data_IF_005432063989
#
_entry.id   IF_005432063989
#
_cell.length_a   1.000
_cell.length_b   1.000
_cell.length_c   1.000
_cell.angle_alpha   90.00
_cell.angle_beta   90.00
_cell.angle_gamma   90.00
#
_symmetry.space_group_name_H-M   'P 1'
#
loop_
_entity.id
_entity.type
_entity.pdbx_description
1 polymer ?
#
# COMPACT_ATOMS: atom_id res chain seq x y z
N UNK A 1 24.13 28.25 6.32
CA UNK A 1 23.78 26.97 5.85
C UNK A 1 23.39 26.30 7.27
N UNK A 2 22.08 26.04 6.74
CA UNK A 2 21.32 24.84 7.78
C UNK A 2 22.01 23.57 7.96
N UNK A 3 22.36 23.32 9.08
CA UNK A 3 22.89 22.22 9.48
C UNK A 3 22.27 20.66 8.93
N UNK A 4 20.77 21.20 8.18
CA UNK A 4 20.14 20.04 7.62
C UNK A 4 20.49 20.12 5.93
N UNK A 5 21.28 19.52 5.46
CA UNK A 5 21.07 19.30 3.89
C UNK A 5 19.79 18.58 3.47
N UNK A 6 18.65 19.43 3.37
CA UNK A 6 17.62 18.61 2.67
C UNK A 6 17.78 18.08 1.60
N UNK A 7 18.28 18.58 0.65
CA UNK A 7 18.92 17.61 -0.40
C UNK A 7 18.86 16.20 -0.55
N UNK A 8 20.04 15.90 0.34
CA UNK A 8 20.66 14.48 0.95
C UNK A 8 19.80 13.90 1.70
N UNK A 9 18.78 14.57 2.34
CA UNK A 9 17.55 13.52 3.14
C UNK A 9 16.79 12.59 2.41
N UNK A 10 16.31 13.32 0.70
CA UNK A 10 15.12 12.78 0.23
C UNK A 10 15.54 11.62 -0.29
N UNK A 11 16.64 11.14 -0.68
CA UNK A 11 16.55 9.92 -1.10
C UNK A 11 16.31 8.81 0.28
N UNK A 12 17.13 9.00 1.55
CA UNK A 12 16.94 7.93 2.74
C UNK A 12 15.27 8.33 2.46
N UNK A 13 14.77 9.15 2.97
CA UNK A 13 13.25 8.82 3.09
C UNK A 13 12.74 8.51 2.64
N UNK A 14 12.64 8.72 1.20
CA UNK A 14 11.60 7.87 0.36
C UNK A 14 12.16 6.46 0.39
N UNK A 15 13.33 6.28 0.44
CA UNK A 15 13.35 4.53 0.75
C UNK A 15 12.88 3.63 2.01
N UNK A 16 12.90 4.96 3.52
CA UNK A 16 12.16 4.60 4.16
C UNK A 16 10.80 4.54 4.05
N UNK A 17 10.41 5.35 3.60
CA UNK A 17 8.65 5.24 3.29
C UNK A 17 8.78 4.21 2.28
N UNK A 18 9.04 3.58 1.59
CA UNK A 18 8.83 2.64 0.35
C UNK A 18 9.39 1.32 1.47
N UNK A 19 10.30 1.08 2.13
CA UNK A 19 10.28 0.03 2.77
C UNK A 19 9.66 -0.24 4.15
N UNK A 20 8.75 0.90 4.93
CA UNK A 20 7.85 0.79 5.67
C UNK A 20 6.37 0.34 5.16
N UNK A 21 6.31 1.02 3.85
CA UNK A 21 5.12 0.41 3.18
C UNK A 21 5.08 -0.62 2.63
N UNK A 22 6.08 -1.24 2.02
CA UNK A 22 6.49 -3.07 1.83
C UNK A 22 6.34 -3.73 2.92
N UNK A 23 6.73 -3.52 4.03
CA UNK A 23 6.77 -3.98 5.31
C UNK A 23 5.06 -4.31 5.90
N UNK A 24 4.83 -3.50 5.90
CA UNK A 24 3.29 -3.41 6.23
C UNK A 24 2.51 -4.28 5.56
N UNK A 25 2.95 -4.29 4.16
CA UNK A 25 1.60 -4.61 3.49
C UNK A 25 2.36 -6.56 3.39
N UNK A 26 3.35 -6.68 3.64
CA UNK A 26 3.71 -7.71 3.28
C UNK A 26 3.35 -8.57 5.01
N UNK A 27 3.48 -7.88 5.86
CA UNK A 27 3.08 -8.67 7.07
C UNK A 27 1.85 -8.99 7.21
N UNK A 28 0.35 -7.94 6.45
CA UNK A 28 -0.91 -7.87 6.44
C UNK A 28 -0.94 -9.20 5.39
N UNK A 29 -0.55 -9.32 4.21
CA UNK A 29 -0.10 -10.70 3.77
C UNK A 29 -0.21 -12.05 4.23
N UNK A 30 1.16 -11.93 4.92
CA UNK A 30 1.31 -13.10 6.00
C UNK A 30 0.41 -13.51 6.92
N UNK A 31 -0.36 -12.42 7.64
CA UNK A 31 -1.35 -12.45 8.50
C UNK A 31 -2.40 -13.03 7.80
N UNK A 32 -2.66 -13.16 6.91
CA UNK A 32 -3.98 -13.49 6.35
C UNK A 32 -3.47 -15.06 5.85
N UNK A 33 -2.65 -15.70 5.09
CA UNK A 33 -2.31 -16.55 4.40
C UNK A 33 -1.61 -17.43 5.50
N UNK A 34 -0.72 -17.16 6.70
CA UNK A 34 -0.30 -18.07 7.83
C UNK A 34 -0.85 -17.75 9.27
N UNK A 35 -1.89 -17.33 9.44
CA UNK A 35 -2.27 -16.42 10.78
C UNK A 35 -2.79 -17.71 11.66
N UNK A 36 -3.13 -17.37 13.02
CA UNK A 36 -3.37 -18.48 14.11
C UNK A 36 -4.10 -19.55 13.66
N UNK A 37 -3.93 -20.47 14.47
CA UNK A 37 -4.12 -22.21 13.98
C UNK A 37 -6.21 -22.31 13.76
N UNK A 38 -6.55 -21.76 14.70
CA UNK A 38 -7.91 -21.10 14.91
C UNK A 38 -8.82 -20.16 14.33
N UNK A 39 -8.12 -19.76 13.81
CA UNK A 39 -8.95 -18.54 12.89
C UNK A 39 -8.67 -19.22 10.96
N UNK A 40 -9.57 -19.20 10.58
CA UNK A 40 -10.14 -19.47 8.70
C UNK A 40 -9.37 -18.31 8.09
N UNK A 41 -9.35 -18.86 7.27
CA UNK A 41 -8.73 -17.36 6.05
C UNK A 41 -9.90 -16.47 5.94
N UNK A 42 -10.67 -16.71 5.81
CA UNK A 42 -11.68 -15.58 5.67
C UNK A 42 -11.79 -14.58 6.83
N UNK A 43 -11.62 -15.38 7.81
CA UNK A 43 -11.80 -14.22 9.40
C UNK A 43 -10.42 -13.43 9.65
N UNK A 44 -9.51 -13.86 9.29
CA UNK A 44 -8.21 -13.46 8.69
C UNK A 44 -8.24 -11.94 7.67
N UNK A 45 -8.84 -12.55 6.43
CA UNK A 45 -9.02 -11.90 5.67
C UNK A 45 -9.86 -11.07 5.93
N UNK A 46 -10.87 -10.72 6.61
CA UNK A 46 -11.78 -9.62 6.93
C UNK A 46 -10.92 -8.87 8.16
N UNK A 47 -10.12 -9.43 8.87
CA UNK A 47 -9.75 -8.29 10.25
C UNK A 47 -8.32 -7.49 9.04
N UNK A 48 -7.48 -7.86 7.85
CA UNK A 48 -6.77 -6.97 8.10
C UNK A 48 -6.93 -6.29 6.62
N UNK A 49 -8.34 -6.60 6.25
CA UNK A 49 -8.69 -5.62 4.27
C UNK A 49 -8.46 -4.36 4.83
N UNK A 50 -8.98 -3.45 5.65
CA UNK A 50 -8.92 -1.99 6.05
C UNK A 50 -7.24 -1.68 6.11
N UNK A 51 -6.73 -2.83 6.64
CA UNK A 51 -5.07 -2.32 6.85
C UNK A 51 -4.35 -2.49 5.17
N UNK A 52 -4.62 -3.43 4.87
CA UNK A 52 -3.62 -3.92 3.35
C UNK A 52 -4.07 -2.82 2.47
N UNK A 53 -5.18 -1.77 2.59
CA UNK A 53 -5.76 -0.83 1.41
C UNK A 53 -5.42 0.74 2.26
N UNK A 54 -4.62 0.45 3.52
CA UNK A 54 -4.68 1.83 3.70
C UNK A 54 -4.67 3.06 3.57
N UNK A 55 -5.05 4.09 3.71
CA UNK A 55 -4.24 5.74 2.87
C UNK A 55 -3.21 5.95 3.45
N UNK A 56 -2.94 5.28 4.57
CA UNK A 56 -1.46 5.58 4.84
C UNK A 56 -0.36 4.92 4.28
N UNK A 57 -0.64 3.60 3.78
CA UNK A 57 0.18 3.38 2.62
C UNK A 57 0.40 3.40 1.42
N UNK A 58 -0.44 3.63 1.32
CA UNK A 58 -0.74 4.80 -0.22
C UNK A 58 0.19 6.02 -0.08
N UNK A 59 -0.19 6.93 1.19
CA UNK A 59 0.40 7.97 1.15
C UNK A 59 1.62 7.44 1.32
N UNK A 60 2.44 6.72 1.65
CA UNK A 60 3.63 6.07 1.73
C UNK A 60 4.25 6.14 0.50
N UNK A 61 4.06 5.44 -0.15
CA UNK A 61 4.42 5.35 -1.74
C UNK A 61 4.22 6.24 -2.50
N UNK A 62 3.20 6.74 -2.64
CA UNK A 62 2.84 8.09 -3.41
C UNK A 62 3.83 9.27 -2.85
N UNK A 63 4.19 9.20 -1.67
CA UNK A 63 4.78 9.96 -1.29
C UNK A 63 6.23 10.15 -1.41
N UNK A 64 6.85 8.60 -1.66
CA UNK A 64 8.47 8.27 -1.89
C UNK A 64 8.65 8.62 -3.29
N UNK A 65 7.70 8.83 -3.94
CA UNK A 65 7.92 8.80 -5.57
C UNK A 65 8.09 10.41 -5.25
N UNK A 66 7.16 11.11 -5.34
CA UNK A 66 6.60 12.51 -5.65
C UNK A 66 7.97 13.45 -4.40
N UNK A 67 8.20 12.85 -3.58
CA UNK A 67 9.46 13.54 -2.73
C UNK A 67 11.43 13.76 -3.76
N UNK A 68 11.25 12.58 -4.50
CA UNK A 68 12.23 12.50 -5.61
C UNK A 68 12.20 13.07 -6.83
N UNK A 69 10.85 12.88 -7.39
CA UNK A 69 10.42 13.68 -8.54
C UNK A 69 9.71 15.35 -8.53
N UNK A 70 9.23 15.50 -7.71
CA UNK A 70 8.84 17.28 -7.39
C UNK A 70 9.48 17.75 -6.37
N UNK A 71 9.79 17.46 -5.46
CA UNK A 71 10.36 18.31 -4.64
C UNK A 71 11.76 18.80 -4.78
N UNK A 72 12.19 19.63 -5.10
CA UNK A 72 12.83 20.08 -5.61
C UNK A 72 13.82 19.79 -6.94
N UNK A 73 15.14 19.86 -7.15
CA UNK A 73 15.58 19.15 -8.19
C UNK A 73 14.99 17.63 -8.22
N UNK A 74 15.18 17.21 -9.31
CA UNK A 74 14.53 15.87 -9.82
C UNK A 74 15.74 14.86 -9.46
N UNK A 75 15.81 13.58 -8.55
CA UNK A 75 16.43 12.89 -8.17
C UNK A 75 17.19 11.80 -9.44
N UNK A 76 18.15 11.74 -9.79
CA UNK A 76 18.07 10.35 -10.93
C UNK A 76 18.03 9.18 -10.77
N UNK A 77 17.99 8.97 -9.35
CA UNK A 77 17.77 7.46 -8.80
C UNK A 77 16.23 7.78 -7.89
N UNK A 78 14.87 8.59 -8.68
CA UNK A 78 13.85 8.07 -8.78
C UNK A 78 13.08 6.99 -8.99
N UNK A 79 13.75 6.18 -10.04
CA UNK A 79 13.30 5.47 -11.10
C UNK A 79 13.49 4.18 -9.96
N UNK A 80 13.83 3.45 -9.61
CA UNK A 80 14.29 2.66 -8.90
C UNK A 80 13.00 2.55 -7.74
N UNK A 81 12.84 3.42 -7.15
CA UNK A 81 11.97 3.91 -5.64
C UNK A 81 10.52 3.80 -6.17
N UNK A 82 10.29 4.29 -7.66
CA UNK A 82 9.06 4.58 -8.41
C UNK A 82 8.43 2.95 -8.93
N UNK A 83 9.78 2.22 -9.07
CA UNK A 83 9.25 0.80 -8.67
C UNK A 83 8.80 -0.24 -7.79
N UNK A 84 9.71 0.22 -6.95
CA UNK A 84 9.15 -0.66 -5.66
C UNK A 84 8.23 0.13 -5.26
N UNK A 85 7.78 1.40 -5.06
CA UNK A 85 6.30 1.88 -4.96
C UNK A 85 5.25 1.71 -5.60
N UNK A 86 5.33 1.32 -6.79
CA UNK A 86 4.55 0.95 -7.85
C UNK A 86 3.97 -0.87 -7.50
N UNK A 87 4.95 -1.37 -7.13
CA UNK A 87 5.15 -3.12 -7.12
C UNK A 87 4.41 -3.01 -5.32
N UNK A 88 4.78 -1.84 -4.72
CA UNK A 88 3.85 -2.12 -3.16
C UNK A 88 2.41 -1.76 -3.34
N UNK A 89 2.06 -0.73 -4.22
CA UNK A 89 0.51 -0.55 -4.22
C UNK A 89 0.17 -1.66 -5.22
N UNK A 90 0.88 -2.56 -5.64
CA UNK A 90 0.13 -3.31 -7.03
C UNK A 90 -0.18 -4.79 -5.36
N UNK A 91 0.59 -5.32 -4.84
CA UNK A 91 0.32 -5.98 -3.62
C UNK A 91 -0.81 -5.61 -3.15
N UNK A 92 -0.21 -4.18 -2.61
CA UNK A 92 -1.50 -3.96 -1.68
C UNK A 92 -3.17 -4.06 -2.51
N UNK A 93 -2.73 -3.56 -3.72
CA UNK A 93 -4.72 -4.00 -4.05
C UNK A 93 -4.57 -5.23 -4.82
N UNK A 94 -4.18 -6.44 -5.12
CA UNK A 94 -4.26 -7.64 -5.10
C UNK A 94 -4.45 -8.02 -4.16
N UNK A 95 -3.71 -7.89 -2.64
CA UNK A 95 -4.00 -8.51 -1.01
C UNK A 95 -5.47 -7.93 -0.71
N UNK A 96 -5.21 -6.45 -1.00
CA UNK A 96 -7.08 -5.92 -0.58
C UNK A 96 -7.63 -6.19 -0.84
N UNK A 97 -7.80 -6.58 -2.27
CA UNK A 97 -9.25 -7.09 -3.27
C UNK A 97 -9.33 -8.63 -2.69
N UNK A 98 -8.32 -9.55 -2.33
CA UNK A 98 -8.31 -10.89 -2.07
C UNK A 98 -9.00 -10.68 -0.79
N UNK A 99 -8.68 -9.63 0.17
CA UNK A 99 -9.36 -10.01 1.50
C UNK A 99 -10.34 -9.18 1.42
N UNK A 100 -10.37 -8.45 0.50
CA UNK A 100 -11.82 -7.88 0.66
C UNK A 100 -13.25 -9.19 0.49
N UNK A 101 -12.66 -9.80 -0.55
CA UNK A 101 -13.81 -10.49 -0.95
C UNK A 101 -13.75 -11.82 -0.51
N UNK A 102 -12.34 -12.32 0.37
CA UNK A 102 -12.61 -13.38 1.26
C UNK A 102 -13.27 -13.27 2.55
N UNK A 103 -13.08 -11.88 3.05
CA UNK A 103 -13.81 -10.92 4.21
C UNK A 103 -15.79 -10.90 4.00
N UNK A 104 -16.06 -11.23 3.37
CA UNK A 104 -17.07 -10.87 2.95
C UNK A 104 -17.84 -12.47 3.06
N UNK A 105 -16.95 -13.32 3.57
CA UNK A 105 -17.51 -14.85 3.16
C UNK A 105 -17.13 -15.30 4.64
N UNK A 106 -17.27 -14.74 5.69
CA UNK A 106 -16.69 -14.96 6.78
C UNK A 106 -18.20 -15.70 7.65
N UNK A 107 -19.66 -15.41 7.17
CA UNK A 107 -20.58 -15.61 7.92
C UNK A 107 -20.77 -14.64 9.22
N UNK A 108 -20.29 -13.75 9.27
CA UNK A 108 -20.74 -13.26 10.85
C UNK A 108 -21.67 -11.66 10.37
N UNK A 109 -22.59 -12.33 9.37
CA UNK A 109 -24.20 -11.88 9.19
C UNK A 109 -24.07 -10.76 8.17
N UNK A 110 -25.15 -10.25 7.35
CA UNK A 110 -25.04 -9.01 6.38
C UNK A 110 -24.30 -7.97 7.00
N UNK A 111 -25.09 -7.65 7.99
CA UNK A 111 -24.40 -6.41 8.71
C UNK A 111 -23.18 -6.10 8.45
N UNK A 112 -22.20 -7.05 8.65
CA UNK A 112 -20.75 -6.87 9.38
C UNK A 112 -20.07 -7.40 7.78
N UNK A 113 -20.74 -7.95 6.80
CA UNK A 113 -20.28 -7.96 5.00
C UNK A 113 -20.55 -6.34 4.38
N UNK A 114 -21.99 -6.23 5.01
CA UNK A 114 -22.01 -4.51 4.20
C UNK A 114 -20.81 -3.32 5.05
N UNK A 115 -20.85 -3.31 6.02
CA UNK A 115 -19.75 -2.73 6.59
C UNK A 115 -18.33 -2.75 6.00
N UNK A 116 -18.18 -3.59 5.95
CA UNK A 116 -16.96 -4.05 5.43
C UNK A 116 -16.25 -3.95 4.01
N UNK A 117 -18.12 -3.80 3.05
CA UNK A 117 -18.12 -3.46 1.86
C UNK A 117 -17.62 -2.16 1.52
N UNK A 118 -18.27 -1.52 2.39
CA UNK A 118 -18.95 0.31 2.37
C UNK A 118 -17.31 0.84 2.75
N UNK A 119 -16.65 0.44 3.56
CA UNK A 119 -15.27 0.78 4.09
C UNK A 119 -14.07 0.32 3.35
N UNK A 120 -14.23 -1.04 2.69
CA UNK A 120 -13.05 -1.80 1.89
C UNK A 120 -12.91 -1.45 0.67
N UNK A 121 -14.35 -1.13 -0.34
CA UNK A 121 -14.41 -0.62 -1.58
C UNK A 121 -13.75 0.71 -1.94
N UNK A 122 -13.99 1.58 -1.16
CA UNK A 122 -13.35 3.38 -1.24
C UNK A 122 -12.14 2.75 -1.04
N UNK A 123 -11.44 2.17 0.26
CA UNK A 123 -10.36 2.46 0.43
C UNK A 123 -9.31 1.62 -0.62
N UNK A 124 -9.86 0.35 -1.32
CA UNK A 124 -9.37 -0.26 -2.31
C UNK A 124 -9.00 0.65 -3.80
N UNK A 125 -10.10 1.35 -4.09
CA UNK A 125 -10.79 2.10 -5.88
C UNK A 125 -9.61 3.47 -5.02
N UNK A 126 -8.67 4.08 -3.96
CA UNK A 126 -7.75 5.17 -3.45
C UNK A 126 -6.59 3.75 -3.93
N UNK A 127 -6.05 3.08 -3.23
CA UNK A 127 -5.37 2.24 -3.41
C UNK A 127 -4.81 2.04 -5.25
N UNK A 128 -5.96 1.89 -5.58
CA UNK A 128 -5.92 1.36 -7.13
C UNK A 128 -5.89 2.83 -8.18
N UNK A 129 -6.20 3.87 -7.46
CA UNK A 129 -6.47 5.25 -8.40
C UNK A 129 -4.48 5.61 -7.94
N UNK A 130 -4.10 5.39 -6.87
CA UNK A 130 -2.78 5.59 -6.75
C UNK A 130 -1.65 5.00 -7.53
N UNK A 131 -2.05 3.45 -7.69
CA UNK A 131 -1.33 2.62 -8.47
C UNK A 131 -1.25 2.94 -10.13
N UNK A 132 -2.16 3.35 -10.42
CA UNK A 132 -2.81 3.72 -12.13
C UNK A 132 -1.51 5.36 -12.15
N UNK A 133 -1.96 6.50 -11.31
CA UNK A 133 -1.77 7.37 -10.85
C UNK A 133 -0.12 7.68 -11.54
N UNK A 134 1.11 6.07 -10.92
CA UNK A 134 2.64 6.44 -10.59
C UNK A 134 2.71 5.36 -11.48
N UNK A 135 1.60 4.17 -12.30
CA UNK A 135 2.38 3.43 -13.36
C UNK A 135 2.82 4.30 -14.51
N UNK A 136 2.91 5.77 -14.93
CA UNK A 136 3.44 6.24 -15.82
C UNK A 136 4.94 6.40 -15.67
N UNK A 137 5.31 6.53 -14.29
CA UNK A 137 6.65 6.88 -13.89
C UNK A 137 8.00 5.51 -14.22
N UNK A 138 7.04 4.49 -14.22
CA UNK A 138 8.15 3.51 -14.60
C UNK A 138 7.66 2.35 -15.90
N UNK A 139 6.63 2.76 -16.68
CA UNK A 139 6.65 2.85 -17.97
C UNK A 139 7.70 3.59 -18.76
N UNK A 140 8.53 2.70 -19.84
CA UNK A 140 8.89 3.36 -21.01
C UNK A 140 8.26 4.26 -22.05
N UNK A 141 8.71 5.37 -22.12
CA UNK A 141 7.68 6.07 -23.24
C UNK A 141 7.76 4.96 -24.73
#
# INVERSE_FOLDING_TARGET
>A
MSKFDVARLKEPAAWAMVVLGLMYVLVRIGRVLVGAPETTIMERASWNTLDMTSPYVVALFVGSVLLLTKVGEPSPKAKPVAYAAVAGLAMAAVGGMLSLVLGVFTGDGARSAVELVLLGTPALALTAIALVYLLPQVVPD
#
